data_IF_709417645377
#
_entry.id   IF_709417645377
#
_cell.length_a   1.000
_cell.length_b   1.000
_cell.length_c   1.000
_cell.angle_alpha   90.00
_cell.angle_beta   90.00
_cell.angle_gamma   90.00
#
_symmetry.space_group_name_H-M   'P 1'
#
loop_
_entity.id
_entity.type
_entity.pdbx_description
1 polymer ?
#
# COMPACT_ATOMS: atom_id res chain seq x y z
N UNK A 1 -18.80 -11.78 34.69
CA UNK A 1 -19.77 -12.55 33.70
C UNK A 1 -18.11 -13.96 33.90
N UNK A 2 -18.51 -15.48 34.45
CA UNK A 2 -17.79 -16.31 34.48
C UNK A 2 -18.49 -17.83 33.08
N UNK A 3 -17.64 -18.05 32.28
CA UNK A 3 -17.96 -18.51 31.41
C UNK A 3 -16.98 -19.65 31.49
N UNK A 4 -17.32 -20.98 31.02
CA UNK A 4 -16.62 -22.19 31.56
C UNK A 4 -16.67 -23.21 29.93
N UNK A 5 -16.32 -23.38 29.28
CA UNK A 5 -16.68 -23.87 28.11
C UNK A 5 -15.41 -25.33 28.13
N UNK A 6 -15.61 -26.93 28.74
CA UNK A 6 -15.28 -27.44 28.99
C UNK A 6 -15.72 -28.96 27.96
N UNK A 7 -14.80 -29.38 27.47
CA UNK A 7 -15.36 -30.81 26.65
C UNK A 7 -16.53 -30.55 25.85
N UNK A 8 -16.88 -29.40 25.29
CA UNK A 8 -18.26 -29.25 24.82
C UNK A 8 -17.44 -29.66 22.85
N UNK A 9 -18.71 -29.63 22.12
CA UNK A 9 -18.67 -30.04 20.78
C UNK A 9 -19.86 -29.56 20.00
N UNK A 10 -19.28 -28.23 19.43
CA UNK A 10 -20.15 -27.63 18.36
C UNK A 10 -19.84 -27.64 17.41
N UNK A 11 -20.97 -28.33 16.77
CA UNK A 11 -21.28 -29.00 15.18
C UNK A 11 -22.39 -28.47 14.39
N UNK A 12 -22.33 -28.19 12.91
CA UNK A 12 -23.13 -27.91 12.28
C UNK A 12 -23.87 -26.28 12.45
N UNK A 13 -23.30 -25.53 13.55
CA UNK A 13 -24.02 -24.32 13.71
C UNK A 13 -23.97 -23.34 12.53
N UNK A 14 -24.81 -22.62 12.43
CA UNK A 14 -25.04 -21.78 11.51
C UNK A 14 -25.39 -19.85 11.74
N UNK A 15 -24.32 -19.24 11.53
CA UNK A 15 -24.94 -18.12 12.10
C UNK A 15 -24.38 -16.72 11.00
N UNK A 16 -24.75 -15.30 11.65
CA UNK A 16 -24.12 -13.99 10.67
C UNK A 16 -22.73 -14.29 11.07
N UNK A 17 -22.07 -13.72 12.20
CA UNK A 17 -20.97 -14.18 12.58
C UNK A 17 -20.28 -15.05 13.68
N UNK A 18 -19.48 -15.54 14.00
CA UNK A 18 -19.40 -16.68 14.65
C UNK A 18 -20.05 -17.61 15.01
N UNK A 19 -19.80 -18.95 13.58
CA UNK A 19 -20.77 -19.97 13.74
C UNK A 19 -21.24 -20.79 15.16
N UNK A 20 -20.78 -20.91 15.56
CA UNK A 20 -20.42 -21.52 17.09
C UNK A 20 -20.64 -20.42 17.69
N UNK A 21 -19.81 -19.40 17.96
CA UNK A 21 -19.81 -18.80 19.13
C UNK A 21 -19.34 -17.27 18.61
N UNK A 22 -19.94 -16.05 19.25
CA UNK A 22 -20.00 -14.58 19.14
C UNK A 22 -19.72 -13.83 20.60
N UNK A 23 -18.68 -13.51 20.41
CA UNK A 23 -17.79 -12.96 21.94
C UNK A 23 -18.20 -11.58 21.38
N UNK A 24 -19.59 -10.85 21.85
CA UNK A 24 -19.79 -9.17 21.64
C UNK A 24 -18.49 -8.32 22.27
N UNK A 25 -18.51 -7.36 21.48
CA UNK A 25 -17.84 -6.04 22.98
C UNK A 25 -18.56 -5.53 24.04
N UNK A 26 -17.39 -6.02 24.97
CA UNK A 26 -18.02 -5.26 26.06
C UNK A 26 -18.31 -4.25 26.16
N UNK A 27 -19.72 -3.43 26.50
CA UNK A 27 -19.72 -1.52 27.12
C UNK A 27 -19.48 -2.12 28.17
N UNK A 28 -17.93 -1.03 28.20
CA UNK A 28 -17.37 -0.56 29.75
C UNK A 28 -18.46 0.30 30.07
N UNK A 29 -18.91 0.05 31.56
CA UNK A 29 -19.76 1.23 32.59
C UNK A 29 -18.95 0.91 33.80
N UNK A 30 -18.67 2.32 34.31
CA UNK A 30 -17.68 2.80 34.81
C UNK A 30 -18.29 2.03 36.43
N UNK A 31 -19.05 0.90 36.62
CA UNK A 31 -18.63 0.05 37.86
C UNK A 31 -18.62 -0.93 37.75
N UNK A 32 -17.68 -1.05 36.70
CA UNK A 32 -17.69 -2.86 36.63
C UNK A 32 -15.85 -3.26 36.05
N UNK A 33 -14.83 -3.15 37.44
CA UNK A 33 -13.55 -3.46 37.11
C UNK A 33 -13.37 -5.11 37.51
N UNK A 34 -14.41 -5.59 37.62
CA UNK A 34 -14.51 -7.17 37.89
C UNK A 34 -13.79 -7.87 36.25
N UNK A 35 -13.08 -8.60 36.25
CA UNK A 35 -12.29 -9.47 35.06
C UNK A 35 -13.31 -10.70 34.78
N UNK A 36 -13.87 -10.92 33.61
CA UNK A 36 -14.57 -12.06 33.47
C UNK A 36 -13.36 -12.98 33.50
N UNK A 37 -14.04 -14.56 33.96
CA UNK A 37 -13.29 -15.48 33.98
C UNK A 37 -13.41 -15.99 32.99
N UNK A 38 -12.99 -16.63 32.06
CA UNK A 38 -13.48 -17.34 30.53
C UNK A 38 -12.51 -18.63 30.39
N UNK A 39 -12.80 -19.72 30.69
CA UNK A 39 -12.28 -21.09 30.33
C UNK A 39 -12.63 -21.28 29.34
N UNK A 40 -11.99 -21.66 27.86
CA UNK A 40 -12.76 -22.42 26.63
C UNK A 40 -11.54 -23.52 26.89
N UNK A 41 -11.72 -25.26 27.31
CA UNK A 41 -10.46 -26.11 27.36
C UNK A 41 -11.31 -27.36 26.54
N UNK A 42 -10.62 -27.83 25.83
CA UNK A 42 -10.97 -29.14 25.60
C UNK A 42 -12.03 -29.51 24.18
N UNK A 43 -12.39 -28.48 23.95
CA UNK A 43 -13.81 -28.32 23.10
C UNK A 43 -13.59 -28.74 21.63
N UNK A 44 -14.41 -29.27 20.96
CA UNK A 44 -14.48 -29.51 19.06
C UNK A 44 -15.23 -28.39 18.44
N UNK A 45 -14.95 -27.75 17.87
CA UNK A 45 -15.79 -26.64 16.28
C UNK A 45 -15.12 -27.32 15.41
N UNK A 46 -16.51 -27.94 14.59
CA UNK A 46 -16.78 -28.89 13.62
C UNK A 46 -17.53 -28.51 12.79
N UNK A 47 -17.80 -28.03 11.45
CA UNK A 47 -18.36 -27.39 10.52
C UNK A 47 -19.43 -26.62 10.86
N UNK A 48 -19.04 -25.39 11.27
CA UNK A 48 -19.99 -24.48 11.83
C UNK A 48 -19.62 -23.59 10.68
N UNK A 49 -20.54 -22.57 10.46
CA UNK A 49 -20.58 -22.29 9.24
C UNK A 49 -21.07 -20.56 9.85
N UNK A 50 -20.60 -19.20 9.15
CA UNK A 50 -20.87 -18.07 9.35
C UNK A 50 -21.37 -17.54 7.86
N UNK A 51 -22.31 -16.60 7.99
CA UNK A 51 -21.94 -15.85 6.39
C UNK A 51 -21.19 -14.89 6.32
N UNK A 52 -20.63 -14.50 7.23
CA UNK A 52 -20.16 -13.11 7.13
C UNK A 52 -18.20 -13.93 7.71
N UNK A 53 -17.94 -13.63 9.30
CA UNK A 53 -16.87 -13.78 9.98
C UNK A 53 -17.00 -14.94 10.65
N UNK A 54 -16.14 -15.40 11.28
CA UNK A 54 -15.67 -16.13 12.24
C UNK A 54 -16.53 -17.45 11.85
N UNK A 55 -16.62 -18.72 11.07
CA UNK A 55 -16.74 -19.89 11.16
C UNK A 55 -17.24 -20.71 12.25
N UNK A 56 -15.93 -20.70 12.71
CA UNK A 56 -16.43 -20.98 14.40
C UNK A 56 -16.37 -19.67 15.24
N UNK A 57 -15.92 -19.24 15.62
CA UNK A 57 -15.55 -17.89 16.64
C UNK A 57 -15.45 -16.59 16.09
N UNK A 58 -15.93 -15.64 16.92
CA UNK A 58 -16.32 -14.39 16.15
C UNK A 58 -15.90 -13.73 17.62
N UNK A 59 -15.16 -12.74 17.73
CA UNK A 59 -14.52 -12.00 18.73
C UNK A 59 -14.18 -10.83 18.78
N UNK A 60 -14.73 -9.80 19.79
CA UNK A 60 -14.90 -8.41 19.76
C UNK A 60 -14.48 -8.50 21.05
N UNK A 61 -14.70 -9.29 22.42
CA UNK A 61 -14.23 -9.23 23.48
C UNK A 61 -13.07 -8.26 24.24
N UNK A 62 -13.06 -7.34 24.11
CA UNK A 62 -11.84 -6.42 24.54
C UNK A 62 -11.02 -7.16 25.92
N UNK A 63 -11.66 -8.50 26.88
CA UNK A 63 -10.95 -8.78 27.95
C UNK A 63 -10.17 -10.87 27.50
N UNK A 64 -10.65 -11.03 26.35
CA UNK A 64 -10.97 -12.51 26.04
C UNK A 64 -9.10 -12.73 25.65
N UNK A 65 -8.28 -12.07 25.66
CA UNK A 65 -6.84 -12.39 25.86
C UNK A 65 -6.59 -13.40 27.65
N UNK A 66 -7.57 -12.93 28.34
CA UNK A 66 -7.19 -13.24 29.64
C UNK A 66 -7.31 -14.43 29.80
N UNK A 67 -8.49 -14.97 28.91
CA UNK A 67 -8.99 -16.33 28.81
C UNK A 67 -7.72 -17.67 28.80
N UNK A 68 -8.48 -18.56 29.48
CA UNK A 68 -7.57 -19.97 29.69
C UNK A 68 -8.07 -20.70 28.32
N UNK A 69 -7.55 -20.49 27.28
CA UNK A 69 -7.73 -21.59 26.27
C UNK A 69 -6.67 -22.67 26.42
N UNK A 70 -7.26 -23.88 25.87
CA UNK A 70 -6.10 -25.21 25.57
C UNK A 70 -6.83 -25.98 24.96
N UNK A 71 -6.44 -26.81 24.14
CA UNK A 71 -6.33 -28.33 23.73
C UNK A 71 -7.69 -28.41 22.75
N UNK A 72 -8.11 -26.84 21.84
CA UNK A 72 -9.49 -27.18 21.76
C UNK A 72 -9.31 -27.11 19.84
N UNK A 73 -10.00 -27.98 19.19
CA UNK A 73 -10.03 -28.28 18.01
C UNK A 73 -11.03 -27.60 16.55
N UNK A 74 -10.20 -27.09 16.20
CA UNK A 74 -11.20 -25.97 15.15
C UNK A 74 -10.97 -26.43 13.64
N UNK A 75 -11.63 -27.08 13.15
CA UNK A 75 -11.93 -27.89 11.93
C UNK A 75 -13.33 -28.14 11.25
N UNK A 76 -12.62 -27.47 9.90
CA UNK A 76 -13.68 -28.17 8.43
C UNK A 76 -14.79 -26.76 9.07
N UNK A 77 -14.86 -25.50 9.49
CA UNK A 77 -15.71 -24.63 9.71
C UNK A 77 -15.54 -24.00 8.30
N UNK A 78 -16.83 -23.03 8.28
CA UNK A 78 -16.51 -21.99 6.97
C UNK A 78 -16.94 -20.73 7.03
N UNK A 79 -16.12 -20.19 6.63
CA UNK A 79 -16.91 -18.25 7.13
C UNK A 79 -17.25 -17.92 4.99
N UNK A 80 -18.30 -16.57 5.18
CA UNK A 80 -18.13 -16.41 3.85
C UNK A 80 -17.25 -15.08 3.40
N UNK A 81 -16.91 -14.40 4.45
CA UNK A 81 -15.80 -13.56 4.36
C UNK A 81 -14.52 -13.50 4.27
N UNK A 82 -14.33 -13.67 5.93
CA UNK A 82 -13.04 -13.85 6.15
C UNK A 82 -12.80 -14.91 7.55
N UNK A 83 -11.69 -15.45 8.55
CA UNK A 83 -11.76 -16.23 9.58
C UNK A 83 -12.54 -17.22 9.96
N UNK A 84 -12.24 -18.11 8.79
CA UNK A 84 -13.20 -19.13 8.84
C UNK A 84 -12.82 -20.39 9.98
N UNK A 85 -12.02 -20.83 10.43
CA UNK A 85 -11.53 -20.88 11.96
C UNK A 85 -12.26 -19.86 13.11
N UNK A 86 -11.52 -19.12 13.57
CA UNK A 86 -11.55 -17.57 13.93
C UNK A 86 -11.31 -16.84 13.39
N UNK A 87 -12.45 -15.72 13.86
CA UNK A 87 -12.44 -14.02 13.22
C UNK A 87 -12.48 -13.32 14.34
N UNK A 88 -11.48 -12.23 14.42
CA UNK A 88 -11.03 -11.42 15.65
C UNK A 88 -10.96 -9.82 14.77
N UNK A 89 -11.81 -8.96 14.58
CA UNK A 89 -11.14 -7.76 14.02
C UNK A 89 -10.17 -6.83 13.81
N UNK A 90 -10.21 -6.50 15.91
CA UNK A 90 -9.19 -5.83 15.65
C UNK A 90 -8.81 -6.01 17.00
N UNK A 91 -7.70 -5.78 17.61
CA UNK A 91 -6.92 -5.80 18.98
C UNK A 91 -6.80 -6.97 19.13
N UNK A 92 -6.18 -7.81 17.94
CA UNK A 92 -6.53 -9.54 18.49
C UNK A 92 -5.61 -9.79 19.61
N UNK A 93 -4.91 -8.98 20.16
CA UNK A 93 -4.24 -8.86 21.39
C UNK A 93 -4.78 -8.69 22.64
N UNK A 94 -6.10 -8.56 22.88
CA UNK A 94 -6.90 -8.01 23.41
C UNK A 94 -8.64 -9.35 23.53
N UNK A 95 -8.50 -8.98 22.24
CA UNK A 95 -10.52 -9.59 21.52
C UNK A 95 -9.78 -10.66 21.52
N UNK A 96 -8.59 -11.95 21.54
CA UNK A 96 -8.80 -13.05 21.35
C UNK A 96 -7.39 -14.02 22.54
N UNK A 97 -8.02 -15.20 22.80
CA UNK A 97 -7.40 -15.93 23.76
C UNK A 97 -6.11 -16.42 22.77
N UNK A 98 -5.14 -16.75 23.48
CA UNK A 98 -4.35 -17.11 23.50
C UNK A 98 -4.03 -18.37 22.24
N UNK A 99 -4.54 -18.64 20.82
CA UNK A 99 -4.50 -19.48 20.22
C UNK A 99 -3.12 -20.89 19.88
N UNK A 100 -2.50 -20.47 19.88
CA UNK A 100 -0.77 -21.42 19.94
C UNK A 100 -1.53 -23.08 20.17
N UNK A 101 -2.16 -23.20 21.56
CA UNK A 101 -2.70 -24.44 21.49
C UNK A 101 -3.80 -25.15 21.11
N UNK A 102 -4.30 -24.48 20.24
CA UNK A 102 -5.83 -24.72 19.21
C UNK A 102 -4.96 -25.23 18.14
N UNK A 103 -5.66 -26.92 18.14
CA UNK A 103 -5.44 -27.41 16.15
C UNK A 103 -6.47 -26.83 15.38
N UNK A 104 -5.80 -26.54 14.16
CA UNK A 104 -6.70 -25.97 13.37
C UNK A 104 -6.84 -26.43 11.88
N UNK A 105 -7.31 -27.31 11.05
CA UNK A 105 -7.20 -27.71 9.86
C UNK A 105 -8.69 -27.45 9.21
N UNK A 106 -8.30 -27.27 7.85
CA UNK A 106 -9.27 -27.27 6.75
C UNK A 106 -10.78 -26.31 7.06
N UNK A 107 -10.47 -25.40 7.54
CA UNK A 107 -11.31 -24.26 7.62
C UNK A 107 -11.30 -23.29 6.51
N UNK A 108 -12.25 -23.13 5.79
CA UNK A 108 -12.03 -21.99 4.60
C UNK A 108 -13.25 -21.55 4.36
N UNK A 109 -12.49 -20.08 3.21
CA UNK A 109 -13.55 -19.20 3.23
C UNK A 109 -13.37 -19.53 1.41
N UNK A 110 -14.43 -19.87 0.95
CA UNK A 110 -14.78 -20.32 -0.28
C UNK A 110 -13.99 -21.64 -0.48
N UNK A 111 -12.85 -21.71 -1.55
CA UNK A 111 -12.15 -23.14 -1.50
C UNK A 111 -10.78 -22.98 -0.85
N UNK A 112 -10.30 -21.16 0.02
CA UNK A 112 -9.00 -20.99 0.63
C UNK A 112 -8.79 -21.66 2.19
N UNK A 113 -7.91 -22.04 2.72
CA UNK A 113 -7.73 -21.94 3.92
C UNK A 113 -7.45 -21.03 4.44
N UNK A 114 -8.20 -21.24 5.58
CA UNK A 114 -8.04 -19.53 6.56
C UNK A 114 -8.61 -19.64 8.01
N UNK A 115 -7.85 -20.08 8.18
CA UNK A 115 -7.73 -20.74 9.78
C UNK A 115 -8.34 -19.78 10.91
N UNK A 116 -7.48 -18.55 10.86
CA UNK A 116 -7.87 -17.32 11.72
C UNK A 116 -7.42 -15.92 10.74
N UNK A 117 -8.37 -15.27 10.86
CA UNK A 117 -7.67 -13.73 10.51
C UNK A 117 -8.08 -12.66 10.86
N UNK A 118 -8.03 -11.21 10.67
CA UNK A 118 -8.78 -10.08 11.25
C UNK A 118 -8.68 -8.96 9.96
N UNK A 119 -9.28 -8.07 10.65
CA UNK A 119 -8.88 -6.55 9.30
C UNK A 119 -8.03 -6.19 9.12
N UNK A 120 -7.68 -5.60 7.88
CA UNK A 120 -6.66 -5.08 7.76
C UNK A 120 -5.84 -4.17 8.51
N UNK A 121 -4.39 -4.12 9.16
CA UNK A 121 -3.96 -3.68 10.25
C UNK A 121 -3.02 -2.45 10.09
N UNK A 122 -1.70 -2.57 9.46
CA UNK A 122 -1.08 -1.85 9.00
C UNK A 122 -0.13 -2.33 7.26
N UNK A 123 0.29 -1.23 7.20
CA UNK A 123 1.19 -1.08 5.67
C UNK A 123 2.79 -1.34 6.26
N UNK A 124 3.44 -1.85 5.19
CA UNK A 124 5.04 -2.09 5.39
C UNK A 124 5.54 -1.49 3.61
N UNK A 125 6.40 -0.82 3.62
CA UNK A 125 7.28 -0.29 2.41
C UNK A 125 8.23 -1.13 2.02
N UNK A 126 8.30 -1.99 0.79
CA UNK A 126 9.40 -2.94 0.96
C UNK A 126 10.59 -2.67 -0.51
N UNK A 127 10.05 -1.26 -0.87
CA UNK A 127 10.77 -0.77 -1.62
C UNK A 127 12.13 -0.17 -1.18
N UNK A 128 13.26 -0.18 -1.29
CA UNK A 128 14.36 0.02 -0.50
C UNK A 128 14.46 1.54 -0.93
N UNK A 129 14.68 2.18 0.33
CA UNK A 129 15.01 3.94 0.03
C UNK A 129 15.94 4.33 0.91
N UNK A 130 16.48 5.28 -0.17
CA UNK A 130 18.34 5.58 0.84
C UNK A 130 18.11 6.66 1.55
N UNK A 131 18.28 6.98 2.33
CA UNK A 131 18.51 8.53 3.58
C UNK A 131 17.97 9.41 2.19
N UNK A 132 18.66 9.85 1.36
CA UNK A 132 18.60 11.09 -0.10
C UNK A 132 18.19 10.44 -1.40
N UNK A 133 16.72 10.27 -1.27
CA UNK A 133 16.02 9.44 -2.49
C UNK A 133 15.87 10.81 -3.48
N UNK A 134 17.00 11.43 -4.61
CA UNK A 134 17.22 12.52 -5.35
C UNK A 134 16.58 12.24 -6.78
N UNK A 135 15.43 12.79 -7.26
CA UNK A 135 15.14 12.49 -8.62
C UNK A 135 15.04 13.50 -9.16
N UNK A 136 14.96 13.44 -10.49
CA UNK A 136 14.73 14.55 -11.37
C UNK A 136 13.24 14.72 -11.71
N UNK A 137 12.62 16.06 -11.76
CA UNK A 137 10.90 16.27 -12.35
C UNK A 137 10.89 15.25 -13.52
N UNK A 138 9.75 14.61 -13.22
CA UNK A 138 8.80 14.14 -13.83
C UNK A 138 9.37 12.44 -14.01
N UNK A 139 10.47 12.42 -13.68
CA UNK A 139 11.27 10.92 -13.75
C UNK A 139 10.00 9.77 -12.65
N UNK A 140 10.07 8.51 -13.02
CA UNK A 140 9.39 7.28 -12.54
C UNK A 140 10.14 7.50 -10.77
N UNK A 141 9.16 7.14 -10.03
CA UNK A 141 9.45 7.19 -8.39
C UNK A 141 8.89 5.70 -8.47
N UNK A 142 9.08 4.37 -8.29
CA UNK A 142 8.57 2.83 -8.30
C UNK A 142 8.28 2.80 -6.42
N UNK A 143 7.23 2.45 -6.33
CA UNK A 143 6.98 2.20 -5.02
C UNK A 143 6.55 0.83 -4.53
N UNK A 144 6.82 0.41 -3.67
CA UNK A 144 6.04 -0.84 -3.77
C UNK A 144 5.77 -1.03 -1.95
N UNK A 145 4.46 -1.66 -1.39
CA UNK A 145 3.64 -1.59 -0.29
C UNK A 145 3.28 -2.57 -0.11
N UNK A 146 3.28 -3.36 1.26
CA UNK A 146 2.21 -4.72 1.62
C UNK A 146 1.71 -4.47 2.63
N UNK A 147 -0.08 -4.97 2.73
CA UNK A 147 -0.96 -4.94 3.65
C UNK A 147 -0.83 -6.30 4.47
N UNK A 148 -0.77 -6.16 5.58
CA UNK A 148 -0.65 -7.06 6.74
C UNK A 148 -1.87 -6.94 7.76
N UNK A 149 -2.67 -8.15 8.16
CA UNK A 149 -3.53 -7.95 9.55
C UNK A 149 -2.66 -8.37 10.95
N UNK A 150 -3.19 -8.26 11.98
CA UNK A 150 -3.08 -8.17 13.10
C UNK A 150 -2.23 -9.61 13.37
N UNK A 151 -2.76 -10.54 13.11
CA UNK A 151 -1.71 -11.45 12.64
C UNK A 151 -0.37 -11.63 12.19
N UNK A 152 0.20 -10.99 11.53
CA UNK A 152 1.25 -10.57 10.57
C UNK A 152 1.63 -11.53 9.20
N UNK A 153 0.09 -12.18 8.87
CA UNK A 153 0.08 -11.99 7.63
C UNK A 153 -0.39 -11.39 6.21
N UNK A 154 0.55 -11.44 5.24
CA UNK A 154 0.02 -10.80 4.29
C UNK A 154 -1.55 -10.53 3.84
N UNK A 155 -2.34 -9.82 4.18
CA UNK A 155 -3.96 -9.74 4.18
C UNK A 155 -4.10 -9.90 2.79
N UNK A 156 -4.87 -11.23 2.42
CA UNK A 156 -5.69 -11.57 1.29
C UNK A 156 -7.13 -11.56 1.00
N UNK A 157 -7.55 -10.63 -0.01
CA UNK A 157 -9.27 -10.18 0.27
C UNK A 157 -9.48 -11.14 -1.13
N UNK A 158 -9.56 -12.27 -0.19
CA UNK A 158 -10.16 -13.47 -0.93
C UNK A 158 -11.46 -12.92 -1.44
N UNK A 159 -12.49 -12.44 -0.60
CA UNK A 159 -14.14 -12.45 -1.49
C UNK A 159 -14.31 -10.62 -1.69
N UNK A 160 -12.83 -10.25 -1.63
CA UNK A 160 -13.35 -8.71 -2.34
C UNK A 160 -14.61 -8.03 -1.37
N UNK A 161 -14.35 -7.97 -0.36
CA UNK A 161 -14.66 -7.50 0.42
C UNK A 161 -14.56 -5.93 0.66
N UNK A 162 -13.12 -5.39 0.88
CA UNK A 162 -12.01 -4.72 1.13
C UNK A 162 -11.89 -4.08 -0.45
N UNK A 163 -12.11 -4.80 -1.11
CA UNK A 163 -11.35 -4.26 -2.44
C UNK A 163 -11.55 -2.63 -3.44
N UNK A 164 -12.48 -2.10 -2.62
CA UNK A 164 -13.06 0.00 -2.91
C UNK A 164 -11.47 0.68 -2.14
N UNK A 165 -10.51 -0.17 -0.92
CA UNK A 165 -9.71 0.26 -0.20
C UNK A 165 -8.02 0.49 -1.19
N UNK A 166 -7.76 1.99 -1.08
CA UNK A 166 -7.03 2.26 -2.43
C UNK A 166 -5.89 3.32 -1.36
N UNK A 167 -4.65 2.95 -1.49
CA UNK A 167 -3.46 3.68 -1.25
C UNK A 167 -2.73 4.86 -2.34
N UNK A 168 -3.32 6.09 -1.58
CA UNK A 168 -2.88 7.29 -2.08
C UNK A 168 -1.46 8.12 -1.34
N UNK A 169 -0.71 8.36 -2.41
CA UNK A 169 0.37 9.40 -1.78
C UNK A 169 0.12 10.87 -1.83
N UNK A 170 0.41 11.35 -1.00
CA UNK A 170 0.22 13.13 -1.22
C UNK A 170 1.52 13.56 -1.19
N UNK A 171 1.94 14.53 -1.46
CA UNK A 171 3.38 15.23 -1.71
C UNK A 171 2.81 16.46 -0.53
N UNK A 172 4.84 16.43 0.50
CA UNK A 172 3.91 17.34 1.18
C UNK A 172 5.50 18.60 1.41
N UNK A 173 5.11 19.50 1.23
CA UNK A 173 6.93 20.43 1.75
C UNK A 173 6.85 20.46 3.65
N UNK A 174 8.42 20.95 3.54
CA UNK A 174 8.82 20.80 4.87
C UNK A 174 8.36 22.36 5.54
N UNK A 175 7.40 23.21 4.76
CA UNK A 175 6.74 24.67 5.41
C UNK A 175 6.22 24.49 6.15
N UNK A 176 6.83 24.94 7.54
CA UNK A 176 5.91 24.96 8.92
C UNK A 176 5.19 26.12 9.00
N UNK A 177 4.14 26.26 7.79
CA UNK A 177 3.08 27.89 7.28
C UNK A 177 1.91 26.76 7.66
N UNK A 178 1.76 26.29 8.87
CA UNK A 178 0.22 26.37 9.35
C UNK A 178 -0.63 27.43 9.54
N UNK A 179 -0.13 28.78 9.18
CA UNK A 179 -0.73 29.46 9.23
C UNK A 179 -1.26 30.17 7.96
N UNK A 180 -1.36 29.36 6.92
CA UNK A 180 -2.50 29.45 5.57
C UNK A 180 -3.66 28.98 5.74
N UNK A 181 -4.51 29.52 7.13
CA UNK A 181 -5.55 29.65 6.90
C UNK A 181 -6.36 31.00 6.12
N UNK A 182 -7.46 30.58 5.23
CA UNK A 182 -8.17 31.86 4.44
C UNK A 182 -7.81 31.62 2.86
N UNK A 183 -6.29 31.64 2.54
CA UNK A 183 -6.36 32.06 1.32
C UNK A 183 -6.58 30.39 0.28
N UNK A 184 -7.64 31.00 0.07
CA UNK A 184 -8.57 30.02 -1.68
C UNK A 184 -7.48 29.92 -3.06
N UNK A 185 -6.13 30.76 -2.82
CA UNK A 185 -5.90 30.65 -4.05
C UNK A 185 -4.15 30.18 -4.05
N UNK A 186 -3.99 29.66 -3.05
CA UNK A 186 -2.26 28.52 -2.89
C UNK A 186 -2.20 28.04 -4.20
N UNK A 187 -1.61 28.37 -5.60
CA UNK A 187 -1.66 27.40 -6.50
C UNK A 187 -0.39 26.50 -5.51
N UNK A 188 -1.08 25.31 -5.97
CA UNK A 188 0.03 23.80 -5.39
C UNK A 188 1.22 23.72 -6.71
N UNK A 189 2.31 24.37 -6.03
CA UNK A 189 3.16 24.40 -6.57
C UNK A 189 3.78 22.90 -7.07
N UNK A 190 3.23 22.11 -7.31
CA UNK A 190 3.23 20.61 -7.46
C UNK A 190 2.14 19.34 -8.14
N UNK A 191 2.20 18.58 -8.22
CA UNK A 191 1.32 17.45 -8.81
C UNK A 191 2.06 16.19 -8.84
N UNK A 192 1.23 15.49 -8.62
CA UNK A 192 1.65 13.67 -8.79
C UNK A 192 0.68 12.83 -9.85
N UNK A 193 1.45 12.25 -10.42
CA UNK A 193 0.54 11.06 -11.70
C UNK A 193 1.06 9.55 -11.31
N UNK A 194 0.10 8.56 -11.06
CA UNK A 194 0.38 7.27 -10.81
C UNK A 194 0.61 7.46 -9.04
N UNK A 195 0.04 8.02 -8.22
CA UNK A 195 0.18 8.36 -7.35
C UNK A 195 -0.86 7.64 -6.24
N UNK A 196 -2.00 6.32 -6.82
CA UNK A 196 -3.35 5.70 -6.22
C UNK A 196 -2.36 4.34 -6.67
N UNK A 197 -3.26 3.71 -6.21
CA UNK A 197 -3.12 2.18 -6.39
C UNK A 197 -3.70 1.29 -5.31
N UNK A 198 -4.43 -0.20 -5.75
CA UNK A 198 -5.02 -0.82 -5.10
C UNK A 198 -4.33 -2.16 -4.71
N UNK A 199 -4.55 -2.62 -3.46
CA UNK A 199 -3.80 -3.95 -3.05
C UNK A 199 -4.71 -5.14 -3.75
N UNK A 200 -3.37 -5.43 -3.99
CA UNK A 200 -4.06 -7.13 -5.19
C UNK A 200 -3.15 -7.76 -4.25
N UNK A 201 -3.96 -8.98 -3.66
CA UNK A 201 -3.09 -10.39 -2.49
C UNK A 201 -2.68 -9.23 -1.48
N UNK A 202 -3.02 -8.40 -0.80
CA UNK A 202 -2.27 -7.53 0.02
C UNK A 202 -0.56 -7.05 -0.52
N UNK A 203 -0.35 -6.72 -1.79
CA UNK A 203 0.55 -6.44 -2.62
C UNK A 203 -0.08 -4.49 -2.94
N UNK A 204 0.47 -3.69 -3.25
CA UNK A 204 0.26 -2.65 -3.84
C UNK A 204 1.24 -2.20 -4.29
N UNK A 205 1.63 -2.00 -5.75
CA UNK A 205 2.79 -1.06 -6.74
C UNK A 205 2.11 -0.17 -6.94
N UNK A 206 3.20 1.00 -7.61
CA UNK A 206 2.69 2.26 -7.71
C UNK A 206 4.14 2.14 -8.74
N UNK A 207 3.66 1.39 -9.74
CA UNK A 207 4.96 1.57 -10.83
C UNK A 207 5.55 2.98 -11.73
N UNK A 208 4.14 3.63 -11.83
CA UNK A 208 4.29 4.81 -12.75
C UNK A 208 3.97 5.98 -12.06
N UNK A 209 4.21 6.69 -10.57
CA UNK A 209 4.43 7.20 -10.17
C UNK A 209 5.48 8.36 -10.37
N UNK A 210 4.97 10.22 -11.03
CA UNK A 210 5.62 10.38 -11.36
C UNK A 210 5.39 11.84 -10.30
N UNK A 211 6.39 12.26 -9.96
CA UNK A 211 6.45 13.85 -9.10
C UNK A 211 6.75 14.97 -10.30
N UNK A 212 5.95 16.17 -10.16
CA UNK A 212 6.12 17.45 -10.85
C UNK A 212 6.60 18.55 -9.94
N UNK A 213 7.13 19.16 -10.04
CA UNK A 213 7.56 20.04 -8.79
C UNK A 213 9.22 21.27 -8.76
N UNK A 214 8.63 22.06 -8.27
CA UNK A 214 10.19 22.91 -8.48
C UNK A 214 11.20 22.24 -7.66
N UNK A 215 12.35 22.07 -8.01
CA UNK A 215 13.66 21.66 -6.92
C UNK A 215 13.38 22.04 -5.64
N UNK A 216 13.60 21.17 -5.25
CA UNK A 216 13.22 21.37 -3.36
C UNK A 216 13.16 19.87 -2.82
N UNK A 217 13.31 19.95 -1.18
CA UNK A 217 12.91 18.27 -0.93
C UNK A 217 11.29 18.55 -0.03
N UNK A 218 10.42 17.36 -0.55
CA UNK A 218 9.69 16.89 -0.45
C UNK A 218 9.43 15.60 0.48
N UNK A 219 8.10 15.49 0.97
CA UNK A 219 7.58 14.31 1.88
C UNK A 219 6.57 13.46 1.15
N UNK A 220 6.56 12.25 0.99
CA UNK A 220 5.46 12.08 0.44
C UNK A 220 4.62 10.96 1.49
N UNK A 221 3.45 11.44 1.87
CA UNK A 221 2.55 10.85 3.14
C UNK A 221 1.48 9.96 2.47
N UNK A 222 1.23 8.58 2.86
CA UNK A 222 0.40 7.71 2.63
C UNK A 222 -0.49 7.91 3.45
N UNK A 223 -1.74 7.61 2.60
CA UNK A 223 -3.10 7.90 2.66
C UNK A 223 -3.97 6.94 2.31
N UNK A 224 -4.84 5.97 3.27
CA UNK A 224 -5.73 5.57 2.82
C UNK A 224 -7.28 6.24 2.36
N UNK A 225 -7.72 5.62 1.24
CA UNK A 225 -9.14 5.90 0.84
C UNK A 225 -9.40 4.77 0.97
N UNK A 226 -10.91 5.36 1.16
CA UNK A 226 -12.15 3.97 1.05
C UNK A 226 -12.36 3.20 2.09
N UNK A 227 -11.24 3.31 3.05
CA UNK A 227 -12.02 2.61 4.37
C UNK A 227 -12.05 2.96 5.48
N UNK A 228 -12.80 2.49 6.13
CA UNK A 228 -13.26 3.28 7.45
C UNK A 228 -12.38 2.81 9.24
N UNK A 229 -11.57 1.50 8.83
CA UNK A 229 -11.19 0.80 9.62
C UNK A 229 -9.75 1.61 10.05
N UNK A 230 -9.04 1.52 11.26
CA UNK A 230 -7.26 2.03 11.16
C UNK A 230 -6.31 1.24 10.77
N UNK A 231 -5.17 1.99 9.99
CA UNK A 231 -4.01 1.22 9.49
C UNK A 231 -2.72 1.86 9.88
N UNK A 232 -2.53 1.18 10.16
CA UNK A 232 -0.78 2.00 10.93
C UNK A 232 0.29 1.63 9.58
N UNK A 233 1.04 3.11 9.22
CA UNK A 233 1.98 3.09 8.57
C UNK A 233 3.32 2.26 9.13
N UNK A 234 4.21 1.26 8.86
CA UNK A 234 5.09 0.85 9.89
C UNK A 234 6.42 1.45 9.19
N UNK A 235 6.47 2.73 8.83
CA UNK A 235 7.59 3.00 7.57
C UNK A 235 7.56 4.56 8.27
N UNK A 236 8.58 5.17 7.96
CA UNK A 236 8.54 7.29 8.25
C UNK A 236 7.86 7.47 6.87
N UNK A 237 7.07 8.70 7.11
CA UNK A 237 7.57 9.44 5.57
C UNK A 237 8.70 9.20 4.94
N UNK A 238 8.35 9.19 3.01
CA UNK A 238 9.47 9.16 2.30
C UNK A 238 9.65 10.17 1.82
N UNK A 239 11.04 10.75 2.50
CA UNK A 239 11.77 12.25 1.91
C UNK A 239 12.15 12.04 0.31
N UNK A 240 12.16 12.66 -0.13
CA UNK A 240 12.50 12.89 -1.49
C UNK A 240 13.24 14.02 -2.18
N UNK A 241 14.24 14.43 -2.95
CA UNK A 241 15.15 15.35 -2.96
C UNK A 241 14.47 15.76 -4.76
N UNK A 242 13.63 16.60 -4.94
CA UNK A 242 13.49 17.12 -6.45
C UNK A 242 14.78 17.95 -7.34
N UNK A 243 15.70 17.68 -7.86
CA UNK A 243 16.66 18.31 -8.59
C UNK A 243 16.04 18.66 -10.17
N UNK A 244 16.60 19.40 -10.78
CA UNK A 244 16.36 20.34 -12.22
C UNK A 244 16.33 19.01 -13.27
N UNK A 245 15.96 19.25 -14.04
CA UNK A 245 16.16 18.84 -15.57
C UNK A 245 17.30 18.14 -15.71
N UNK A 246 17.89 17.11 -16.17
CA UNK A 246 18.81 16.57 -16.34
C UNK A 246 19.27 17.42 -17.86
N UNK A 247 20.79 17.47 -17.93
CA UNK A 247 21.15 18.45 -19.16
C UNK A 247 21.46 18.02 -20.60
N UNK A 248 20.89 16.98 -20.73
CA UNK A 248 20.02 17.01 -21.71
C UNK A 248 18.55 17.24 -22.34
N UNK A 249 17.99 17.10 -21.28
CA UNK A 249 16.69 17.78 -21.24
C UNK A 249 16.62 19.13 -21.25
N UNK A 250 15.29 19.95 -21.45
CA UNK A 250 14.78 21.16 -21.63
C UNK A 250 13.99 21.59 -20.41
N UNK A 251 14.43 22.43 -19.59
CA UNK A 251 13.45 22.95 -18.16
C UNK A 251 12.27 23.22 -19.00
N UNK A 252 11.05 23.09 -19.01
CA UNK A 252 10.08 24.15 -19.28
C UNK A 252 9.60 24.60 -18.49
N UNK A 253 8.32 25.86 -18.24
CA UNK A 253 7.44 25.88 -16.98
C UNK A 253 6.13 25.66 -17.44
N UNK A 254 5.24 24.93 -16.54
CA UNK A 254 3.74 24.59 -17.34
C UNK A 254 3.00 26.22 -16.59
N UNK A 255 1.27 26.20 -17.03
CA UNK A 255 1.08 27.31 -16.96
C UNK A 255 0.91 27.55 -15.37
N UNK A 256 0.94 26.54 -14.34
CA UNK A 256 0.82 26.87 -12.69
C UNK A 256 2.40 27.07 -12.27
N UNK A 257 3.89 27.45 -13.08
CA UNK A 257 4.72 27.72 -12.62
C UNK A 257 5.46 26.12 -12.22
N UNK A 258 5.13 25.25 -12.65
CA UNK A 258 5.69 24.04 -12.42
C UNK A 258 6.90 23.52 -13.58
N UNK A 259 7.55 23.28 -12.66
CA UNK A 259 8.84 22.86 -13.54
C UNK A 259 8.45 21.47 -14.20
N UNK A 260 8.82 21.34 -15.66
CA UNK A 260 8.99 20.07 -16.31
C UNK A 260 9.80 20.19 -17.35
N UNK A 261 10.28 18.51 -17.52
CA UNK A 261 11.33 18.63 -18.53
C UNK A 261 11.18 18.01 -19.92
N UNK A 262 11.37 18.35 -21.05
CA UNK A 262 10.97 17.59 -22.24
C UNK A 262 12.38 17.74 -23.37
N UNK A 263 12.22 16.07 -23.79
CA UNK A 263 13.11 16.06 -24.72
C UNK A 263 13.35 16.78 -26.00
N UNK A 264 14.47 17.30 -25.97
CA UNK A 264 14.39 18.17 -27.12
C UNK A 264 14.34 17.35 -28.57
N UNK A 265 13.38 18.28 -29.45
CA UNK A 265 12.87 18.10 -31.02
C UNK A 265 13.99 18.99 -31.35
N UNK A 266 14.54 17.99 -32.62
CA UNK A 266 15.38 18.11 -33.70
C UNK A 266 14.51 18.04 -35.11
N UNK A 267 15.27 18.55 -35.78
CA UNK A 267 14.47 18.56 -37.35
C UNK A 267 14.43 16.75 -37.74
N UNK A 268 13.39 17.06 -38.77
CA UNK A 268 12.84 15.57 -39.34
C UNK A 268 14.27 14.92 -39.93
N UNK A 269 14.72 15.67 -40.31
CA UNK A 269 16.24 14.94 -40.75
C UNK A 269 17.19 14.37 -40.16
N UNK A 270 17.43 14.58 -38.85
CA UNK A 270 18.22 14.55 -37.66
C UNK A 270 17.96 12.74 -37.35
N UNK A 271 18.62 11.85 -37.72
CA UNK A 271 18.52 10.30 -37.33
C UNK A 271 18.61 9.77 -35.85
N UNK A 272 17.47 10.51 -35.09
CA UNK A 272 17.72 10.21 -33.73
C UNK A 272 17.91 9.04 -33.20
N UNK A 273 18.79 8.34 -32.50
CA UNK A 273 18.34 7.18 -32.00
C UNK A 273 19.23 6.03 -33.32
N UNK A 274 19.55 6.55 -34.53
CA UNK A 274 20.11 5.41 -35.38
C UNK A 274 21.53 5.81 -35.63
N UNK A 275 21.72 7.37 -36.25
CA UNK A 275 22.93 7.79 -35.88
C UNK A 275 23.40 9.01 -35.43
N UNK A 276 22.56 9.37 -34.67
CA UNK A 276 22.70 10.90 -34.13
C UNK A 276 22.07 10.97 -32.62
N UNK A 277 21.79 11.51 -31.60
CA UNK A 277 21.34 12.11 -30.40
C UNK A 277 21.02 13.50 -30.53
N UNK A 278 19.73 13.66 -30.57
CA UNK A 278 19.28 15.40 -30.24
C UNK A 278 19.49 16.25 -29.05
N UNK A 279 20.25 16.97 -29.19
CA UNK A 279 20.77 17.92 -28.18
C UNK A 279 20.12 19.52 -27.82
N UNK A 280 20.25 19.94 -26.75
CA UNK A 280 19.21 21.08 -26.54
C UNK A 280 20.31 21.99 -26.51
N UNK A 281 20.09 23.45 -27.51
CA UNK A 281 20.60 24.40 -27.74
C UNK A 281 20.65 25.15 -26.53
N UNK A 282 19.56 25.21 -25.97
CA UNK A 282 19.34 26.05 -24.18
C UNK A 282 18.89 25.10 -23.62
N UNK A 283 19.54 25.22 -21.84
CA UNK A 283 18.41 24.40 -21.45
C UNK A 283 17.09 25.08 -21.23
N UNK A 284 16.89 25.89 -21.39
CA UNK A 284 15.31 26.54 -20.63
C UNK A 284 14.80 26.87 -21.68
N UNK A 285 13.30 26.76 -21.20
CA UNK A 285 12.27 27.50 -21.70
C UNK A 285 11.94 27.58 -23.10
N UNK A 286 12.49 26.78 -24.34
CA UNK A 286 12.36 27.12 -25.33
C UNK A 286 12.87 25.39 -26.02
N UNK A 287 11.58 24.80 -26.83
CA UNK A 287 12.49 23.67 -27.08
C UNK A 287 11.83 23.82 -28.96
N UNK A 288 12.77 24.70 -29.35
CA UNK A 288 12.38 24.87 -31.06
C UNK A 288 13.52 23.76 -32.05
N UNK A 289 12.94 22.78 -32.92
CA UNK A 289 13.38 21.81 -33.84
C UNK A 289 14.36 22.53 -34.13
N UNK A 290 14.68 24.24 -34.93
CA UNK A 290 15.63 25.01 -35.85
C UNK A 290 16.52 25.38 -34.72
N UNK A 291 16.50 25.09 -33.66
CA UNK A 291 17.41 25.50 -32.69
C UNK A 291 18.34 24.67 -32.12
N UNK A 292 17.64 23.53 -31.58
CA UNK A 292 18.67 22.13 -31.61
C UNK A 292 19.39 21.58 -32.09
N UNK A 293 20.45 20.35 -31.33
CA UNK A 293 21.46 20.74 -32.16
C UNK A 293 21.34 19.52 -32.46
N UNK A 294 21.42 18.14 -33.74
CA UNK A 294 21.63 17.39 -34.10
C UNK A 294 23.09 16.72 -33.93
N UNK A 295 23.68 16.13 -33.11
CA UNK A 295 25.15 15.72 -32.98
C UNK A 295 25.34 13.94 -32.95
N UNK A 296 26.29 13.72 -33.68
CA UNK A 296 26.30 12.44 -34.67
C UNK A 296 26.71 11.42 -33.75
N UNK A 297 26.86 10.06 -33.56
CA UNK A 297 27.25 9.21 -32.95
C UNK A 297 28.72 9.06 -33.76
N UNK A 298 29.57 8.28 -32.72
CA UNK A 298 31.20 8.27 -33.35
C UNK A 298 30.81 7.34 -34.47
N UNK A 299 31.92 8.07 -35.82
CA UNK A 299 32.12 7.14 -36.68
C UNK A 299 30.85 7.46 -37.61
N UNK A 300 30.56 8.99 -37.37
CA UNK A 300 29.25 9.64 -37.97
C UNK A 300 29.46 10.77 -38.35
N UNK A 301 29.20 11.76 -39.25
CA UNK A 301 29.25 12.97 -39.99
C UNK A 301 28.55 13.75 -41.12
N UNK A 302 28.42 14.80 -41.11
CA UNK A 302 27.67 15.95 -41.71
C UNK A 302 26.42 15.91 -41.20
N UNK A 303 25.96 17.26 -41.61
CA UNK A 303 24.74 18.25 -40.84
C UNK A 303 23.51 17.21 -40.34
N UNK A 304 23.30 16.34 -40.90
CA UNK A 304 22.45 15.62 -40.77
C UNK A 304 22.54 13.93 -40.11
N UNK A 305 24.31 13.53 -39.63
CA UNK A 305 24.81 12.39 -39.18
C UNK A 305 24.59 11.27 -40.21
N UNK A 306 24.23 11.49 -41.34
CA UNK A 306 24.03 10.94 -42.51
C UNK A 306 24.90 9.68 -43.70
N UNK A 307 26.49 10.44 -43.16
CA UNK A 307 27.57 10.35 -43.75
C UNK A 307 28.44 9.49 -42.20
N UNK A 308 28.97 8.21 -43.35
CA UNK A 308 29.93 7.91 -42.21
C UNK A 308 31.43 8.10 -42.33
N UNK A 309 32.02 7.69 -41.21
CA UNK A 309 33.68 8.16 -41.47
C UNK A 309 34.07 6.83 -41.39
N UNK A 310 35.12 6.73 -43.29
CA UNK A 310 36.10 6.06 -43.30
C UNK A 310 37.22 6.17 -42.79
N UNK A 311 37.80 5.39 -41.69
CA UNK A 311 39.04 5.74 -41.63
C UNK A 311 39.97 4.95 -42.42
N UNK A 312 40.89 5.23 -43.33
CA UNK A 312 41.91 4.97 -44.00
C UNK A 312 42.89 4.20 -43.34
N UNK A 313 43.05 3.12 -43.37
CA UNK A 313 44.80 2.54 -42.71
C UNK A 313 45.63 2.74 -43.86
N UNK A 314 46.48 3.65 -43.95
CA UNK A 314 47.60 3.68 -44.79
C UNK A 314 48.91 2.87 -44.08
#
# INVERSE_FOLDING_TARGET
MDLYLDSNKFYNNEAINGGAIYFSERKITEESNNSAIITIKNNNFYENKANEFGGAIYSKYNQLYMASAQNNNITNNKSGIMGAGIYSPNYVNKNLFDISNCHFENNLVNSFKDNYSSEPAYITLNTTINNENIINVGDYFPLNFYLYDEFNNIFNDITKHYSLMSLRLILKTNDNNENLSNNRNSVNNYYLTGNVGSFINGKCELNNIKIYANPNTYYLEPVIENYNGKIKFLFDNIKIKIDECYSDKIKMIDRHGIQYCESPKCHDNCPVGISANCIPYTTELINNKTLNKCECFDGWDGNNCDSKIFVNFE
#
